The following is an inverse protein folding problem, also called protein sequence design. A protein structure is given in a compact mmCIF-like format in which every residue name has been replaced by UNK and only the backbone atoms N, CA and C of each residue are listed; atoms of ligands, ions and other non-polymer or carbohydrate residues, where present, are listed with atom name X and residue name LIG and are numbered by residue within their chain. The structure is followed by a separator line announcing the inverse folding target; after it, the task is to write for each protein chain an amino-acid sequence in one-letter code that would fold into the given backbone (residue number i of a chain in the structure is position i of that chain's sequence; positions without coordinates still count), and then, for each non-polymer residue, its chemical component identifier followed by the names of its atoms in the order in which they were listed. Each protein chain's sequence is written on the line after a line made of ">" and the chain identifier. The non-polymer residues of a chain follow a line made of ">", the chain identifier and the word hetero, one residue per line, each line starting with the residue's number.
data_IF_620087842066
#
_entry.id   IF_620087842066
#
_cell.length_a   1.000
_cell.length_b   1.000
_cell.length_c   1.000
_cell.angle_alpha   90.00
_cell.angle_beta   90.00
_cell.angle_gamma   90.00
#
_symmetry.space_group_name_H-M   'P 1'
#
loop_
_entity.id
_entity.type
_entity.pdbx_description
1 polymer ?
#
# COMPACT_ATOMS: atom_id res chain seq x y z
N UNK A 1 3.08 -12.70 9.26
CA UNK A 1 2.63 -12.37 7.87
C UNK A 1 3.38 -12.24 7.01
N UNK A 2 4.65 -11.90 7.28
CA UNK A 2 5.76 -11.80 6.83
C UNK A 2 6.97 -12.14 6.87
N UNK A 3 7.22 -13.59 6.74
CA UNK A 3 8.36 -14.35 7.23
C UNK A 3 10.00 -14.88 6.40
N UNK A 4 9.63 -14.13 5.20
CA UNK A 4 10.41 -14.05 4.23
C UNK A 4 11.30 -12.43 4.40
N UNK A 5 12.30 -12.37 4.59
CA UNK A 5 13.74 -11.22 4.54
C UNK A 5 12.69 -10.58 3.26
N UNK A 6 12.92 -9.63 3.12
CA UNK A 6 12.82 -8.03 2.26
C UNK A 6 13.52 -7.88 1.37
N UNK A 7 14.05 -8.30 0.32
CA UNK A 7 15.32 -7.87 -0.47
C UNK A 7 15.21 -6.96 -1.29
N UNK A 8 16.23 -6.20 -1.72
CA UNK A 8 16.30 -5.04 -2.68
C UNK A 8 15.54 -5.65 -3.99
N UNK A 9 14.88 -4.61 -5.02
CA UNK A 9 14.49 -4.89 -5.88
C UNK A 9 12.95 -5.95 -5.98
N UNK A 10 12.07 -6.52 -4.71
CA UNK A 10 11.16 -7.05 -4.10
C UNK A 10 9.94 -6.00 -4.70
N UNK A 11 8.76 -6.26 -5.69
CA UNK A 11 8.01 -5.37 -5.61
C UNK A 11 6.23 -5.80 -4.49
N UNK A 12 5.95 -4.72 -4.27
CA UNK A 12 4.83 -5.13 -3.16
C UNK A 12 3.76 -4.20 -4.37
N UNK A 13 2.94 -5.28 -4.73
CA UNK A 13 1.22 -4.21 -5.01
C UNK A 13 0.40 -4.08 -3.72
N UNK A 14 -0.07 -3.27 -3.55
CA UNK A 14 -1.06 -3.50 -2.14
C UNK A 14 -2.47 -3.13 -3.26
N UNK A 15 -3.08 -3.58 -3.25
CA UNK A 15 -4.29 -3.84 -4.12
C UNK A 15 -5.63 -3.68 -2.73
N UNK A 16 -6.76 -2.26 -3.10
CA UNK A 16 -7.86 -2.55 -2.24
C UNK A 16 -8.98 -2.32 -3.11
N UNK A 17 -9.28 -3.57 -2.54
CA UNK A 17 -10.80 -3.43 -2.89
C UNK A 17 -12.13 -3.42 -2.06
N UNK A 18 -12.89 -2.77 -1.92
CA UNK A 18 -14.15 -1.86 -1.21
C UNK A 18 -14.17 -2.76 0.67
N UNK A 19 -13.83 -3.78 0.71
CA UNK A 19 -13.53 -4.72 1.89
C UNK A 19 -12.77 -5.14 2.49
N UNK A 20 -11.42 -4.98 1.44
CA UNK A 20 -9.88 -5.46 2.08
C UNK A 20 -8.64 -4.74 1.48
N UNK A 21 -7.65 -4.90 1.71
CA UNK A 21 -6.26 -5.27 1.11
C UNK A 21 -5.68 -6.21 0.76
N UNK A 22 -5.29 -6.43 -0.73
CA UNK A 22 -4.68 -7.35 -0.87
C UNK A 22 -3.21 -7.12 -1.30
N UNK A 23 -2.05 -8.06 -0.60
CA UNK A 23 -0.74 -7.42 -0.70
C UNK A 23 0.07 -8.96 -1.62
N UNK A 24 0.45 -8.17 -3.10
CA UNK A 24 0.88 -9.12 -3.57
C UNK A 24 2.32 -8.59 -3.32
N UNK A 25 3.34 -10.00 -3.44
CA UNK A 25 4.90 -9.97 -3.28
C UNK A 25 5.17 -10.77 -4.70
N UNK A 26 6.17 -9.93 -5.59
CA UNK A 26 6.16 -10.30 -6.79
C UNK A 26 5.57 -11.10 -7.79
N UNK A 27 4.39 -10.30 -7.63
CA UNK A 27 3.21 -11.13 -8.58
C UNK A 27 2.41 -12.45 -8.08
N UNK A 28 2.72 -12.74 -6.53
CA UNK A 28 1.96 -13.76 -6.19
C UNK A 28 1.37 -12.89 -4.68
N UNK A 29 -0.19 -13.48 -4.74
CA UNK A 29 -0.83 -12.97 -3.43
C UNK A 29 0.18 -13.32 -1.93
N UNK A 30 0.38 -12.44 -0.94
CA UNK A 30 1.40 -12.81 -0.18
C UNK A 30 0.56 -12.53 1.20
N UNK A 31 -0.97 -11.76 1.25
CA UNK A 31 -1.68 -11.09 2.31
C UNK A 31 -2.94 -10.92 1.82
N UNK A 32 -4.20 -11.00 2.76
CA UNK A 32 -5.15 -10.13 3.02
C UNK A 32 -5.04 -9.58 4.25
N UNK A 33 -5.17 -8.66 4.01
CA UNK A 33 -6.04 -7.53 4.92
C UNK A 33 -7.63 -6.82 5.20
N UNK A 34 -8.44 -7.40 6.00
CA UNK A 34 -9.57 -6.78 5.80
C UNK A 34 -10.33 -5.68 7.03
N UNK A 35 -10.69 -5.21 6.56
CA UNK A 35 -11.49 -3.76 6.96
C UNK A 35 -11.01 -2.67 6.44
N UNK A 36 -11.99 -1.56 6.56
CA UNK A 36 -11.36 -0.29 6.41
C UNK A 36 -10.22 1.03 7.11
N UNK A 37 -9.77 0.31 8.21
CA UNK A 37 -9.33 1.07 9.39
C UNK A 37 -7.63 1.06 8.48
N UNK A 38 -7.03 -0.15 7.76
CA UNK A 38 -5.77 -0.61 7.36
C UNK A 38 -6.16 0.03 5.67
N UNK A 39 -6.64 0.36 5.25
CA UNK A 39 -6.83 0.97 3.39
C UNK A 39 -6.77 2.43 4.15
N UNK A 40 -7.48 3.08 5.12
CA UNK A 40 -7.37 4.77 5.81
C UNK A 40 -5.54 4.81 5.70
N UNK A 41 -5.21 4.25 6.91
CA UNK A 41 -3.97 4.28 7.37
C UNK A 41 -2.83 3.85 5.70
N UNK A 42 -3.00 3.35 4.94
CA UNK A 42 -2.31 2.71 3.87
C UNK A 42 -2.20 4.16 3.10
N UNK A 43 -3.21 4.63 2.77
CA UNK A 43 -3.45 6.16 1.92
C UNK A 43 -3.11 7.11 2.42
N UNK A 44 -3.28 7.14 4.17
CA UNK A 44 -2.50 8.05 4.58
C UNK A 44 -0.77 8.83 4.35
N UNK A 45 -0.05 7.44 4.65
CA UNK A 45 1.14 7.57 3.97
C UNK A 45 1.49 8.56 2.77
N UNK A 46 0.40 8.43 1.84
CA UNK A 46 0.42 9.22 0.86
C UNK A 46 -0.12 10.46 0.09
N UNK A 47 -1.17 9.96 0.89
CA UNK A 47 -2.42 11.23 0.69
C UNK A 47 -3.07 11.69 1.96
N UNK A 48 -2.29 11.37 3.14
CA UNK A 48 -2.75 12.23 4.20
C UNK A 48 -2.45 13.61 4.47
N UNK A 49 -2.25 14.14 5.38
CA UNK A 49 -1.87 15.67 5.59
C UNK A 49 -0.15 15.44 5.77
N UNK A 50 0.17 14.70 6.67
CA UNK A 50 2.01 14.17 6.25
C UNK A 50 2.11 13.49 5.41
N UNK A 51 2.41 13.81 4.48
CA UNK A 51 2.95 12.72 3.13
C UNK A 51 3.82 12.15 3.39
N UNK A 52 4.90 10.96 3.34
CA UNK A 52 6.22 11.00 2.90
C UNK A 52 6.86 11.18 1.80
N UNK A 53 5.80 11.71 0.80
CA UNK A 53 6.62 12.18 -0.09
C UNK A 53 5.29 13.23 -0.98
N UNK A 54 5.40 14.53 -0.90
CA UNK A 54 5.28 15.71 -1.23
C UNK A 54 4.71 15.75 -3.06
N UNK A 55 5.57 15.51 -3.45
CA UNK A 55 5.33 15.35 -5.21
C UNK A 55 4.63 14.38 -5.63
N UNK A 56 4.37 13.00 -4.77
CA UNK A 56 4.20 11.67 -5.28
C UNK A 56 2.54 11.86 -5.07
N UNK A 57 2.49 12.59 -4.00
CA UNK A 57 1.03 13.02 -3.61
C UNK A 57 0.12 14.30 -4.62
N UNK A 58 0.85 15.05 -5.08
CA UNK A 58 0.63 15.89 -6.18
C UNK A 58 0.13 15.22 -7.13
N UNK A 59 1.02 14.29 -7.61
CA UNK A 59 0.93 13.19 -8.71
C UNK A 59 -0.17 12.49 -8.85
N UNK A 60 -0.36 11.74 -7.48
CA UNK A 60 -1.73 10.73 -7.78
C UNK A 60 -3.23 12.11 -7.36
N UNK A 61 -2.93 13.30 -6.90
CA UNK A 61 -3.86 14.13 -6.91
C UNK A 61 -4.17 14.40 -8.36
N UNK A 62 -3.33 14.68 -9.58
CA UNK A 62 -3.36 14.73 -11.13
C UNK A 62 -3.27 16.26 -11.16
N UNK A 63 -2.13 16.91 -10.04
CA UNK A 63 -1.88 18.20 -9.44
C UNK A 63 -0.13 17.89 -9.62
#
# INVERSE_FOLDING_TARGET
>A
MFKEAIKEGDVYDFVYTPAKVVIIKNGKPSATIAGNDFKQALFGIWLGENPIQASLKKALLGQ
#
